data_IF_854165084271
#
_entry.id   IF_854165084271
#
_cell.length_a   1.000
_cell.length_b   1.000
_cell.length_c   1.000
_cell.angle_alpha   90.00
_cell.angle_beta   90.00
_cell.angle_gamma   90.00
#
_symmetry.space_group_name_H-M   'P 1'
#
loop_
_entity.id
_entity.type
_entity.pdbx_description
1 polymer ?
#
# COMPACT_ATOMS: atom_id res chain seq x y z
N UNK A 1 -13.51 7.36 17.18
CA UNK A 1 -13.53 7.79 15.58
C UNK A 1 -13.89 9.34 15.91
N UNK A 2 -13.67 9.73 17.36
CA UNK A 2 -13.74 11.20 17.78
C UNK A 2 -12.08 12.01 17.47
N UNK A 3 -11.37 11.66 17.43
CA UNK A 3 -9.99 11.87 17.14
C UNK A 3 -9.21 11.97 15.81
N UNK A 4 -10.23 12.44 14.37
CA UNK A 4 -10.16 12.88 13.47
C UNK A 4 -9.72 14.50 13.22
N UNK A 5 -8.27 14.68 12.37
CA UNK A 5 -8.63 16.22 12.28
C UNK A 5 -9.78 16.69 11.60
N UNK A 6 -9.97 17.71 11.74
CA UNK A 6 -11.57 18.94 11.10
C UNK A 6 -10.95 19.07 10.20
N UNK A 7 -11.93 18.76 9.20
CA UNK A 7 -11.70 19.36 7.41
C UNK A 7 -11.31 17.67 6.57
N UNK A 8 -11.27 16.49 7.90
CA UNK A 8 -10.55 15.34 6.83
C UNK A 8 -12.07 14.26 6.79
N UNK A 9 -12.36 13.73 5.33
CA UNK A 9 -13.64 13.11 5.61
C UNK A 9 -13.01 11.74 4.66
N UNK A 10 -13.32 10.73 5.41
CA UNK A 10 -12.92 8.95 4.50
C UNK A 10 -14.19 8.71 3.63
N UNK A 11 -13.53 7.92 2.62
CA UNK A 11 -13.75 7.43 1.33
C UNK A 11 -14.70 6.06 2.08
N UNK A 12 -15.52 4.79 1.44
CA UNK A 12 -15.55 3.93 1.83
C UNK A 12 -13.81 3.33 1.48
N UNK A 13 -13.16 2.01 1.52
CA UNK A 13 -12.54 1.39 1.49
C UNK A 13 -12.81 0.67 0.32
N UNK A 14 -11.90 -0.35 -0.21
CA UNK A 14 -11.82 -1.08 -1.86
C UNK A 14 -12.49 -2.80 -1.50
N UNK A 15 -12.07 -2.98 -0.12
CA UNK A 15 -12.25 -4.19 0.58
C UNK A 15 -14.10 -4.71 0.15
N UNK A 16 -14.25 -5.45 -0.58
CA UNK A 16 -15.58 -5.64 -0.46
C UNK A 16 -16.23 -7.36 0.06
N UNK A 17 -16.91 -7.60 0.63
CA UNK A 17 -17.15 -9.28 1.04
C UNK A 17 -17.30 -10.31 0.04
N UNK A 18 -17.70 -9.80 -1.53
CA UNK A 18 -17.96 -10.22 -2.36
C UNK A 18 -16.19 -10.90 -3.07
N UNK A 19 -15.35 -9.92 -2.72
CA UNK A 19 -14.04 -10.22 -3.46
C UNK A 19 -13.16 -11.10 -2.64
N UNK A 20 -13.67 -12.20 -2.09
CA UNK A 20 -12.54 -13.51 -1.37
C UNK A 20 -12.18 -13.95 -2.72
N UNK A 21 -10.68 -14.45 -2.36
CA UNK A 21 -9.95 -15.10 -2.65
C UNK A 21 -8.96 -14.64 -4.54
N UNK A 22 -9.41 -13.41 -4.23
CA UNK A 22 -9.27 -12.64 -6.03
C UNK A 22 -7.43 -12.25 -5.67
N UNK A 23 -6.80 -12.89 -6.68
CA UNK A 23 -5.27 -12.27 -7.12
C UNK A 23 -5.56 -11.37 -8.16
N UNK A 24 -4.74 -10.30 -7.72
CA UNK A 24 -5.08 -9.18 -8.84
C UNK A 24 -6.18 -7.76 -8.50
N UNK A 25 -6.41 -7.71 -9.27
CA UNK A 25 -7.16 -6.51 -9.10
C UNK A 25 -8.79 -7.13 -9.56
N UNK A 26 -9.95 -6.77 -8.63
CA UNK A 26 -11.15 -7.11 -8.46
C UNK A 26 -11.76 -6.67 -10.15
N UNK A 27 -12.54 -7.61 -10.86
CA UNK A 27 -13.13 -6.73 -12.14
C UNK A 27 -14.49 -5.75 -11.97
N UNK A 28 -14.80 -5.66 -10.61
CA UNK A 28 -16.36 -4.83 -9.97
C UNK A 28 -15.58 -4.47 -8.95
N UNK A 29 -17.09 -3.17 -8.76
CA UNK A 29 -16.41 -1.95 -7.49
C UNK A 29 -15.66 -0.90 -7.82
N UNK A 30 -15.95 -0.62 -8.97
CA UNK A 30 -15.12 0.31 -9.48
C UNK A 30 -15.62 1.42 -8.64
N UNK A 31 -17.61 1.69 -9.12
CA UNK A 31 -18.14 3.01 -8.69
C UNK A 31 -17.85 3.13 -7.00
N UNK A 32 -16.99 2.49 -6.17
CA UNK A 32 -17.08 2.52 -4.97
C UNK A 32 -16.23 4.19 -5.40
N UNK A 33 -15.37 4.76 -6.34
CA UNK A 33 -15.06 6.12 -6.36
C UNK A 33 -15.93 7.40 -6.54
N UNK A 34 -16.92 6.84 -6.60
CA UNK A 34 -18.47 7.76 -6.46
C UNK A 34 -18.84 8.45 -5.08
N UNK A 35 -17.74 7.53 -4.19
CA UNK A 35 -18.32 8.20 -3.29
C UNK A 35 -17.72 9.82 -2.76
N UNK A 36 -16.37 9.89 -3.62
CA UNK A 36 -15.72 11.50 -3.62
C UNK A 36 -17.01 12.38 -4.59
N UNK A 37 -18.05 12.23 -5.40
CA UNK A 37 -19.01 12.80 -6.01
C UNK A 37 -20.00 12.84 -5.19
N UNK A 38 -20.16 11.88 -3.86
CA UNK A 38 -21.33 12.15 -2.82
C UNK A 38 -20.96 13.08 -1.73
N UNK A 39 -19.17 12.80 -1.58
CA UNK A 39 -18.26 14.17 -0.77
C UNK A 39 -18.54 15.35 -1.35
N UNK A 40 -18.31 15.60 -2.59
CA UNK A 40 -18.33 16.69 -3.67
C UNK A 40 -19.82 17.79 -3.45
N UNK A 41 -21.00 16.75 -3.73
CA UNK A 41 -22.28 17.32 -3.37
C UNK A 41 -23.02 17.56 -1.73
N UNK A 42 -22.33 16.69 -0.84
CA UNK A 42 -22.56 16.96 0.62
C UNK A 42 -21.71 18.61 1.03
N UNK A 43 -20.42 18.42 0.73
CA UNK A 43 -19.25 19.89 1.15
C UNK A 43 -19.15 20.96 0.13
N UNK A 44 -19.75 20.77 -0.81
CA UNK A 44 -19.14 21.65 -2.39
C UNK A 44 -17.88 21.44 -2.29
N UNK A 45 -17.91 20.85 -3.95
CA UNK A 45 -16.49 20.74 -4.12
C UNK A 45 -15.36 21.67 -4.54
N UNK A 46 -15.63 22.95 -4.05
CA UNK A 46 -14.17 24.14 -3.90
C UNK A 46 -14.37 24.35 -2.25
N UNK A 47 -14.67 23.32 -1.56
CA UNK A 47 -14.11 23.18 -0.39
C UNK A 47 -13.06 21.69 0.23
N UNK A 48 -12.83 21.17 -0.97
CA UNK A 48 -12.02 20.26 -1.18
C UNK A 48 -10.95 20.27 -2.19
N UNK A 49 -9.68 20.07 -1.35
CA UNK A 49 -8.64 20.58 -1.48
C UNK A 49 -7.80 19.25 -2.37
N UNK A 50 -8.01 18.43 -1.90
CA UNK A 50 -7.26 17.34 -2.40
C UNK A 50 -7.97 15.74 -1.86
N UNK A 51 -7.84 14.81 -3.07
CA UNK A 51 -8.05 13.23 -2.43
C UNK A 51 -7.09 12.57 -2.29
N UNK A 52 -6.48 11.83 -1.08
CA UNK A 52 -5.33 10.69 -0.68
C UNK A 52 -5.70 9.55 -0.77
N UNK A 53 -4.90 8.94 -1.80
CA UNK A 53 -5.17 7.50 -1.68
C UNK A 53 -4.16 6.97 -1.66
N UNK A 54 -4.23 5.35 -1.35
CA UNK A 54 -2.80 4.13 -1.67
C UNK A 54 -2.90 3.28 -2.84
N UNK A 55 -2.28 3.24 -3.32
CA UNK A 55 -3.19 2.56 -5.01
C UNK A 55 -3.05 0.97 -4.63
N UNK A 56 -2.41 1.04 -3.85
CA UNK A 56 -2.77 -0.50 -2.98
C UNK A 56 -3.26 -0.15 -1.50
N UNK A 57 -4.03 -0.59 -1.13
CA UNK A 57 -4.05 -0.27 0.87
C UNK A 57 -3.22 -1.48 1.24
N UNK A 58 -1.76 -0.50 1.81
CA UNK A 58 -0.95 -2.15 2.30
C UNK A 58 -1.10 -1.93 3.94
N UNK A 59 -0.85 -1.15 4.54
CA UNK A 59 -1.13 -1.61 5.68
C UNK A 59 -1.97 -1.45 6.49
N UNK A 60 -3.53 -1.31 5.64
CA UNK A 60 -4.63 -2.11 6.18
C UNK A 60 -5.00 -3.13 5.80
N UNK A 61 -3.94 -4.32 5.19
CA UNK A 61 -4.01 -5.83 4.97
C UNK A 61 -4.64 -5.78 3.26
N UNK A 62 -3.50 -5.15 2.57
CA UNK A 62 -2.94 -5.76 1.03
C UNK A 62 -5.12 -5.43 0.45
N UNK A 63 -5.56 -4.15 0.49
CA UNK A 63 -6.84 -3.62 -0.37
C UNK A 63 -6.47 -3.51 -1.61
N UNK A 64 -6.17 -4.35 -2.42
CA UNK A 64 -6.28 -4.25 -3.75
C UNK A 64 -7.32 -3.50 -4.55
N UNK A 65 -7.41 -2.69 -5.31
CA UNK A 65 -8.44 -1.82 -5.72
C UNK A 65 -9.29 -2.59 -6.79
N UNK A 66 -10.33 -2.84 -7.02
CA UNK A 66 -10.94 -2.74 -8.35
C UNK A 66 -10.39 -2.11 -9.79
N UNK A 67 -10.52 -2.97 -10.98
CA UNK A 67 -9.98 -2.55 -12.22
C UNK A 67 -10.92 -1.15 -12.34
N UNK A 68 -10.93 -0.12 -12.69
CA UNK A 68 -11.44 1.25 -12.93
C UNK A 68 -11.57 2.14 -11.88
N UNK A 69 -11.31 1.87 -10.54
CA UNK A 69 -11.30 2.69 -9.60
C UNK A 69 -10.29 3.47 -9.30
N UNK A 70 -8.90 3.76 -9.57
CA UNK A 70 -8.25 4.65 -9.49
C UNK A 70 -8.71 5.88 -10.75
N UNK A 71 -8.78 4.87 -11.71
CA UNK A 71 -9.07 5.70 -13.16
C UNK A 71 -10.31 6.44 -13.14
N UNK A 72 -10.95 6.29 -12.15
CA UNK A 72 -12.79 7.12 -11.90
C UNK A 72 -12.58 7.88 -10.84
N UNK A 73 -11.25 7.79 -9.74
CA UNK A 73 -10.54 9.06 -9.01
C UNK A 73 -9.87 9.89 -9.81
N UNK A 74 -9.58 9.58 -10.98
CA UNK A 74 -8.58 10.83 -11.67
C UNK A 74 -10.05 11.92 -11.93
N UNK A 75 -10.66 10.74 -12.87
CA UNK A 75 -11.65 11.75 -13.79
C UNK A 75 -12.44 12.68 -12.89
N UNK A 76 -12.83 12.10 -11.25
CA UNK A 76 -13.60 13.07 -10.63
C UNK A 76 -12.66 13.81 -9.84
N UNK A 77 -11.43 13.84 -9.76
CA UNK A 77 -10.42 14.80 -9.22
C UNK A 77 -10.89 16.45 -10.10
N UNK A 78 -10.37 15.65 -11.61
CA UNK A 78 -10.13 16.44 -12.53
C UNK A 78 -11.57 17.27 -12.78
N UNK A 79 -12.46 16.94 -12.77
CA UNK A 79 -14.10 17.52 -13.10
C UNK A 79 -14.14 18.37 -11.99
N UNK A 80 -13.68 17.84 -11.11
CA UNK A 80 -13.95 19.07 -9.58
C UNK A 80 -12.77 20.04 -9.16
N UNK A 81 -11.83 20.18 -9.84
CA UNK A 81 -10.33 20.71 -9.39
C UNK A 81 -9.52 19.95 -8.29
N UNK A 82 -10.10 19.21 -7.45
CA UNK A 82 -9.72 18.50 -7.00
C UNK A 82 -8.43 17.83 -6.92
N UNK A 83 -7.15 18.30 -5.89
CA UNK A 83 -5.87 17.50 -6.17
C UNK A 83 -5.70 15.54 -5.91
N UNK A 84 -5.13 14.99 -6.80
CA UNK A 84 -5.25 13.58 -6.26
C UNK A 84 -3.87 13.38 -5.76
N UNK A 85 -3.57 12.65 -4.51
CA UNK A 85 -2.36 12.71 -3.89
C UNK A 85 -2.47 11.20 -3.70
N UNK A 86 -1.59 10.38 -4.47
CA UNK A 86 -0.58 8.43 -4.21
C UNK A 86 -0.05 8.70 -2.99
N UNK A 87 -0.20 8.06 -2.12
CA UNK A 87 0.51 7.71 -1.06
C UNK A 87 1.25 6.07 -1.93
N UNK A 88 2.19 6.57 -1.96
CA UNK A 88 3.23 5.26 -2.61
C UNK A 88 4.14 4.49 -1.45
N UNK A 89 3.96 5.29 -0.42
CA UNK A 89 5.01 4.37 0.21
C UNK A 89 5.15 3.16 0.69
N UNK A 90 4.38 2.59 0.41
CA UNK A 90 4.39 0.65 0.40
C UNK A 90 4.28 0.45 -1.39
N UNK A 91 3.53 0.84 -1.92
CA UNK A 91 3.36 0.34 -3.36
C UNK A 91 4.50 1.17 -4.36
N UNK A 92 5.05 1.84 -4.13
CA UNK A 92 6.69 2.17 -4.80
C UNK A 92 7.49 1.59 -4.68
N UNK A 93 8.26 1.81 -5.48
CA UNK A 93 9.96 0.79 -5.04
C UNK A 93 9.92 -0.47 -6.10
N UNK A 94 9.13 -0.59 -6.80
CA UNK A 94 9.04 -2.55 -7.55
C UNK A 94 7.95 -3.42 -6.95
N UNK A 95 6.89 -2.56 -5.52
CA UNK A 95 6.79 -3.79 -4.93
C UNK A 95 5.61 -4.26 -5.94
N UNK A 96 5.32 -3.82 -7.26
CA UNK A 96 4.49 -4.19 -8.13
C UNK A 96 4.94 -4.47 -9.17
N UNK A 97 5.96 -4.64 -9.50
CA UNK A 97 6.65 -5.08 -10.33
C UNK A 97 7.45 -3.41 -11.59
N UNK A 98 6.21 -2.74 -11.56
CA UNK A 98 6.71 -1.14 -11.82
C UNK A 98 7.40 -0.44 -10.45
N UNK A 99 8.01 0.47 -10.86
CA UNK A 99 8.90 1.60 -9.79
C UNK A 99 7.29 2.15 -8.83
N UNK A 100 6.49 2.42 -9.44
CA UNK A 100 5.38 2.94 -9.06
C UNK A 100 3.92 2.46 -9.37
N UNK A 101 3.14 3.01 -8.30
CA UNK A 101 1.77 2.48 -8.28
C UNK A 101 0.87 3.58 -9.41
N UNK A 102 1.39 4.40 -9.69
CA UNK A 102 0.79 5.19 -10.57
C UNK A 102 1.10 4.80 -12.12
N UNK A 103 1.93 4.19 -12.25
CA UNK A 103 2.55 3.71 -13.81
C UNK A 103 1.87 2.30 -13.73
N UNK A 104 1.91 1.59 -13.14
CA UNK A 104 1.09 0.20 -13.02
C UNK A 104 0.07 0.14 -13.05
N UNK A 105 -0.98 1.01 -12.65
CA UNK A 105 -2.50 1.22 -13.10
C UNK A 105 -2.76 2.43 -14.23
N UNK A 106 -1.41 2.82 -14.74
CA UNK A 106 -1.97 3.92 -15.68
C UNK A 106 -2.16 5.35 -15.30
N UNK A 107 -2.01 5.68 -13.74
CA UNK A 107 -3.06 6.90 -13.31
C UNK A 107 -2.25 7.88 -12.73
N UNK A 108 -1.67 9.45 -13.52
CA UNK A 108 -1.04 9.92 -13.17
C UNK A 108 -1.37 10.94 -11.89
N UNK A 109 -1.17 10.74 -10.60
CA UNK A 109 -1.81 11.80 -9.80
C UNK A 109 -0.78 13.03 -9.29
N UNK A 110 -1.30 14.28 -8.93
CA UNK A 110 -0.62 15.40 -8.81
C UNK A 110 0.14 15.90 -7.68
N UNK A 111 0.34 14.84 -6.96
CA UNK A 111 0.90 14.54 -5.80
C UNK A 111 1.60 12.92 -5.47
N UNK A 112 2.28 12.79 -4.69
CA UNK A 112 3.11 11.40 -4.73
C UNK A 112 4.03 11.44 -3.13
N UNK A 113 3.80 10.87 -2.78
CA UNK A 113 4.59 10.51 -1.23
C UNK A 113 5.52 9.46 -1.25
N UNK A 114 6.44 9.15 -1.07
CA UNK A 114 7.18 8.29 -0.81
C UNK A 114 8.10 7.70 0.30
N UNK A 115 8.29 6.95 0.62
CA UNK A 115 9.45 6.56 2.02
C UNK A 115 10.04 5.27 2.05
N UNK A 116 10.01 4.09 2.86
CA UNK A 116 10.75 2.96 2.82
C UNK A 116 11.84 2.52 2.18
N UNK A 117 11.48 1.76 0.86
CA UNK A 117 12.39 1.59 0.05
C UNK A 117 13.14 2.62 -0.14
N UNK A 118 12.91 3.80 -0.36
CA UNK A 118 13.56 4.86 -0.90
C UNK A 118 14.90 4.82 -0.51
N UNK A 119 15.62 4.46 1.05
CA UNK A 119 16.44 4.01 1.53
C UNK A 119 16.87 3.01 2.22
N UNK A 120 15.60 1.71 1.67
CA UNK A 120 15.68 0.57 1.89
C UNK A 120 15.35 0.84 3.15
N UNK A 121 15.18 1.81 4.15
CA UNK A 121 15.24 1.52 5.89
C UNK A 121 16.53 1.79 6.34
N UNK A 122 17.47 1.95 5.31
CA UNK A 122 19.52 2.17 6.43
C UNK A 122 18.52 3.47 7.32
N UNK A 123 18.54 4.77 6.50
CA UNK A 123 18.32 5.31 7.22
C UNK A 123 17.14 6.60 6.98
N UNK A 124 15.97 6.88 8.10
CA UNK A 124 14.88 7.93 7.72
C UNK A 124 14.92 9.07 6.49
N UNK A 125 14.10 8.85 5.90
CA UNK A 125 13.52 9.49 4.07
C UNK A 125 12.10 9.20 4.17
N UNK A 126 11.68 10.79 3.61
CA UNK A 126 10.30 10.98 3.09
C UNK A 126 10.63 11.34 1.94
N UNK A 127 9.81 11.67 1.06
CA UNK A 127 10.10 12.24 -0.45
C UNK A 127 8.29 12.68 -0.59
N UNK A 128 8.74 13.93 -1.26
CA UNK A 128 7.06 14.52 -2.16
C UNK A 128 7.37 14.95 -3.60
N UNK A 129 6.83 14.15 -4.43
CA UNK A 129 6.90 15.12 -5.27
C UNK A 129 5.81 15.74 -6.11
N UNK A 130 5.69 16.63 -6.89
CA UNK A 130 4.55 17.19 -7.06
C UNK A 130 4.62 17.88 -8.41
N UNK A 131 3.79 18.11 -9.31
CA UNK A 131 3.70 18.44 -10.88
C UNK A 131 4.14 19.55 -10.58
N UNK A 132 4.73 20.31 -11.39
CA UNK A 132 5.50 21.52 -11.90
C UNK A 132 4.65 22.55 -11.89
N UNK A 133 3.30 22.75 -12.09
CA UNK A 133 2.23 23.87 -11.75
C UNK A 133 1.74 23.49 -10.57
N UNK A 134 2.03 23.33 -9.81
CA UNK A 134 1.65 23.11 -8.33
C UNK A 134 2.76 23.71 -7.71
N UNK A 135 4.14 23.84 -7.96
CA UNK A 135 5.13 24.05 -7.41
C UNK A 135 5.40 26.01 -7.81
N UNK A 136 4.74 25.88 -9.01
CA UNK A 136 4.97 27.33 -9.89
C UNK A 136 3.74 28.32 -9.15
N UNK A 137 2.42 27.66 -8.74
CA UNK A 137 1.29 28.18 -8.30
C UNK A 137 1.91 28.60 -6.50
N UNK A 138 2.79 27.79 -6.14
CA UNK A 138 3.32 28.24 -4.78
C UNK A 138 4.45 29.36 -4.83
N UNK A 139 5.52 29.42 -5.83
CA UNK A 139 6.17 30.23 -6.06
C UNK A 139 5.26 31.41 -5.80
N UNK A 140 4.54 31.45 -7.43
CA UNK A 140 4.18 32.80 -7.92
C UNK A 140 3.13 33.25 -6.54
N UNK A 141 2.62 32.32 -6.13
CA UNK A 141 1.70 33.36 -4.66
C UNK A 141 2.02 33.48 -4.36
N UNK A 142 3.37 33.80 -3.82
CA UNK A 142 4.46 34.14 -2.52
C UNK A 142 4.55 35.05 -2.24
N UNK A 143 4.50 36.00 -1.52
CA UNK A 143 5.10 37.72 -1.81
C UNK A 143 6.57 37.77 -1.93
N UNK A 144 6.73 38.83 -3.05
CA UNK A 144 8.80 38.44 -3.30
C UNK A 144 9.35 39.11 -1.48
N UNK A 145 10.21 38.20 -2.19
CA UNK A 145 11.61 38.17 -1.18
C UNK A 145 11.24 37.42 0.14
N UNK A 146 10.14 36.67 0.12
CA UNK A 146 9.95 36.01 1.40
C UNK A 146 9.98 34.58 1.03
N UNK A 147 9.92 33.03 1.83
CA UNK A 147 10.11 32.12 1.32
C UNK A 147 8.86 31.37 1.01
N UNK A 148 9.01 31.23 -0.68
CA UNK A 148 7.79 30.51 -1.33
C UNK A 148 6.90 29.65 -0.54
N UNK A 149 7.15 28.77 0.39
CA UNK A 149 6.62 27.66 1.35
C UNK A 149 7.41 28.07 2.63
N UNK A 150 6.30 28.17 3.47
CA UNK A 150 6.72 27.78 5.09
C UNK A 150 6.76 26.62 5.48
N UNK A 151 7.95 26.23 4.89
CA UNK A 151 8.34 24.81 5.77
C UNK A 151 9.34 25.02 6.83
N UNK A 152 9.70 24.18 7.20
CA UNK A 152 11.08 24.67 8.10
C UNK A 152 12.31 24.11 7.88
N UNK A 153 12.33 22.83 7.10
CA UNK A 153 13.03 22.09 6.23
C UNK A 153 15.11 21.94 6.99
N UNK A 154 14.86 21.97 8.11
CA UNK A 154 15.50 21.58 8.91
C UNK A 154 16.01 19.75 8.35
N UNK A 155 15.61 19.02 8.34
CA UNK A 155 15.84 17.79 7.76
C UNK A 155 15.15 17.60 6.92
N UNK A 156 15.30 18.97 5.88
CA UNK A 156 15.19 18.13 4.15
C UNK A 156 16.86 17.89 3.45
N UNK A 157 17.19 16.84 2.53
CA UNK A 157 18.41 17.25 2.14
C UNK A 157 19.48 16.24 2.45
N UNK A 158 19.52 15.85 4.02
CA UNK A 158 20.25 15.69 4.93
C UNK A 158 21.23 14.87 4.05
N UNK A 159 22.55 14.92 3.95
CA UNK A 159 23.44 14.19 2.83
C UNK A 159 23.43 12.93 3.20
N UNK A 160 23.45 12.07 4.28
CA UNK A 160 23.45 10.81 4.90
C UNK A 160 21.97 9.92 4.02
N UNK A 161 21.28 10.78 4.32
CA UNK A 161 19.79 9.80 3.66
C UNK A 161 19.73 10.23 2.04
N UNK A 162 20.42 11.17 1.40
CA UNK A 162 20.39 11.57 0.42
C UNK A 162 21.22 10.24 -0.31
N UNK A 163 22.49 9.97 0.22
CA UNK A 163 23.40 9.52 -0.29
C UNK A 163 22.50 8.04 -0.33
N UNK A 164 22.28 7.25 0.44
CA UNK A 164 21.64 6.16 1.01
C UNK A 164 20.49 5.70 -0.06
N UNK A 165 19.90 7.17 -0.24
CA UNK A 165 19.08 6.78 -1.61
C UNK A 165 19.38 6.64 -3.20
N UNK A 166 20.39 7.16 -3.01
CA UNK A 166 21.14 6.98 -4.33
C UNK A 166 21.93 6.01 -4.74
N UNK A 167 22.32 5.47 -3.58
CA UNK A 167 23.08 3.55 -3.63
C UNK A 167 21.76 3.32 -3.76
N UNK A 168 20.65 2.99 -2.91
CA UNK A 168 19.06 2.10 -3.61
C UNK A 168 19.01 2.16 -4.99
N UNK A 169 18.78 3.28 -5.24
CA UNK A 169 18.37 3.38 -6.50
C UNK A 169 19.53 3.22 -8.02
N UNK A 170 20.72 3.01 -7.60
CA UNK A 170 21.92 2.31 -7.76
C UNK A 170 21.94 0.57 -8.43
N UNK A 171 21.75 0.82 -6.90
CA UNK A 171 21.25 -0.99 -6.62
C UNK A 171 19.96 -1.55 -7.20
N UNK A 172 19.25 -1.09 -7.53
CA UNK A 172 17.53 -1.01 -8.26
C UNK A 172 18.19 -1.60 -9.79
N UNK A 173 18.60 -0.48 -10.04
CA UNK A 173 19.28 -0.58 -11.59
C UNK A 173 20.22 -1.69 -11.84
N UNK A 174 21.11 -1.55 -11.54
CA UNK A 174 22.46 -2.58 -11.63
C UNK A 174 21.66 -4.28 -11.39
N UNK A 175 20.63 -4.02 -10.33
CA UNK A 175 20.29 -5.75 -10.05
C UNK A 175 18.76 -6.34 -11.08
N UNK A 176 18.81 -4.79 -11.51
CA UNK A 176 17.36 -5.37 -12.42
C UNK A 176 15.75 -5.81 -11.12
N UNK A 177 15.78 -4.79 -10.35
CA UNK A 177 15.19 -4.96 -9.07
C UNK A 177 13.92 -5.19 -9.49
N UNK A 178 12.99 -3.93 -10.49
CA UNK A 178 11.78 -4.41 -11.33
C UNK A 178 11.81 -4.89 -11.86
N UNK A 179 12.37 -5.52 -13.03
CA UNK A 179 11.76 -6.42 -13.64
C UNK A 179 11.91 -8.10 -12.43
N UNK A 180 12.75 -8.30 -11.99
CA UNK A 180 12.81 -9.34 -11.39
C UNK A 180 11.53 -9.39 -10.12
N UNK A 181 11.40 -8.31 -9.29
CA UNK A 181 10.06 -8.86 -9.11
C UNK A 181 8.83 -8.28 -9.97
N UNK A 182 8.51 -7.91 -10.52
CA UNK A 182 7.71 -8.25 -11.58
C UNK A 182 7.98 -9.93 -12.25
N UNK A 183 8.76 -10.61 -12.55
CA UNK A 183 8.99 -11.83 -12.82
C UNK A 183 8.66 -13.06 -11.99
N UNK A 184 9.36 -12.71 -10.45
CA UNK A 184 8.56 -13.70 -9.12
C UNK A 184 7.17 -13.27 -8.66
N UNK A 185 6.46 -12.16 -9.14
CA UNK A 185 5.24 -11.90 -8.59
C UNK A 185 4.34 -13.30 -9.21
N UNK A 186 4.05 -13.84 -10.27
CA UNK A 186 2.90 -14.71 -9.96
C UNK A 186 3.30 -16.03 -9.44
N UNK A 187 4.79 -16.52 -9.25
CA UNK A 187 5.39 -17.39 -8.50
C UNK A 187 4.93 -17.34 -6.80
N UNK A 188 5.07 -16.31 -6.05
CA UNK A 188 4.65 -15.63 -4.69
C UNK A 188 2.88 -15.87 -4.56
N UNK A 189 2.41 -15.00 -6.04
CA UNK A 189 0.66 -15.04 -6.30
C UNK A 189 0.27 -16.50 -5.70
N UNK A 190 0.93 -17.24 -6.64
CA UNK A 190 0.27 -18.85 -6.38
C UNK A 190 0.48 -19.58 -5.35
N UNK A 191 1.80 -18.76 -4.74
CA UNK A 191 2.76 -20.15 -3.56
C UNK A 191 1.87 -19.33 -2.11
N UNK A 192 1.16 -18.31 -2.42
CA UNK A 192 0.41 -17.26 -1.11
C UNK A 192 -1.10 -18.02 -0.92
N UNK A 193 -1.93 -17.75 -2.21
CA UNK A 193 -2.84 -18.73 -2.68
C UNK A 193 -3.13 -20.06 -2.11
N UNK A 194 -2.15 -20.81 -2.44
CA UNK A 194 -2.14 -22.28 -1.66
C UNK A 194 -2.74 -22.62 -0.31
N UNK A 195 -2.46 -21.39 0.52
CA UNK A 195 -2.88 -21.43 1.79
C UNK A 195 -4.19 -21.12 2.03
N UNK A 196 -5.37 -21.38 1.13
CA UNK A 196 -6.82 -20.88 0.90
C UNK A 196 -7.55 -22.66 1.64
N UNK A 197 -6.73 -23.57 1.64
CA UNK A 197 -7.13 -24.79 2.31
C UNK A 197 -7.42 -25.03 3.63
N UNK A 198 -6.66 -23.56 4.07
CA UNK A 198 -6.16 -23.90 5.58
C UNK A 198 -7.63 -23.64 6.59
N UNK A 199 -8.04 -24.27 7.49
CA UNK A 199 -9.42 -24.29 7.71
C UNK A 199 -9.54 -22.89 8.87
N UNK A 200 -8.49 -22.07 9.21
CA UNK A 200 -8.34 -20.72 10.34
C UNK A 200 -8.60 -19.43 8.93
N UNK A 201 -8.06 -19.96 7.70
CA UNK A 201 -7.83 -18.68 5.91
C UNK A 201 -8.95 -18.35 5.94
N UNK A 202 -9.61 -17.47 5.82
CA UNK A 202 -11.29 -16.49 5.87
C UNK A 202 -11.06 -15.80 4.12
N UNK A 203 -9.74 -15.71 3.85
CA UNK A 203 -9.47 -14.98 2.54
C UNK A 203 -7.71 -14.57 2.58
N UNK A 204 -7.35 -14.65 1.14
CA UNK A 204 -6.81 -14.46 0.47
C UNK A 204 -6.37 -13.32 -0.81
N UNK A 205 -5.95 -11.96 -0.55
CA UNK A 205 -5.51 -11.42 -1.91
C UNK A 205 -4.06 -10.55 -1.91
N UNK A 206 -3.91 -10.46 -2.96
CA UNK A 206 -2.65 -10.00 -3.19
C UNK A 206 -2.32 -9.11 -4.80
N UNK A 207 -1.22 -8.42 -4.98
CA UNK A 207 -1.16 -7.69 -5.65
C UNK A 207 0.48 -7.86 -6.14
N UNK A 208 1.41 -8.54 -7.36
CA UNK A 208 2.63 -8.44 -7.04
C UNK A 208 3.51 -9.43 -5.94
N UNK A 209 4.16 -8.58 -5.40
CA UNK A 209 5.25 -9.22 -4.41
C UNK A 209 4.36 -8.82 -3.24
N UNK A 210 3.25 -8.14 -2.86
CA UNK A 210 2.87 -8.24 -1.19
C UNK A 210 1.45 -8.97 -1.39
N UNK A 211 0.75 -9.56 -0.64
CA UNK A 211 -0.36 -10.12 -0.28
C UNK A 211 -0.73 -9.89 1.65
N UNK A 212 -2.07 -9.90 1.45
CA UNK A 212 -3.03 -10.38 3.05
C UNK A 212 -3.66 -11.49 3.04
N UNK A 213 -3.59 -12.21 3.91
CA UNK A 213 -4.26 -13.39 4.53
C UNK A 213 -5.03 -13.05 5.74
N UNK A 214 -5.97 -13.02 5.44
CA UNK A 214 -7.26 -12.93 6.61
C UNK A 214 -7.56 -14.08 7.47
N UNK A 215 -7.76 -14.40 8.86
CA UNK A 215 -7.54 -15.04 9.55
C UNK A 215 -9.16 -14.65 9.81
N UNK A 216 -10.11 -16.50 9.80
CA UNK A 216 -10.97 -16.26 10.51
C UNK A 216 -11.34 -15.55 11.85
N UNK A 217 -12.32 -14.45 12.06
CA UNK A 217 -12.04 -13.75 13.61
C UNK A 217 -12.54 -14.98 14.60
N UNK A 218 -11.84 -14.31 15.60
CA UNK A 218 -12.38 -15.19 16.85
C UNK A 218 -13.67 -13.49 17.86
N UNK A 219 -13.54 -14.43 19.20
CA UNK A 219 -14.20 -13.58 20.27
C UNK A 219 -14.29 -12.17 19.81
N UNK A 220 -13.03 -11.01 19.14
CA UNK A 220 -12.44 -9.71 19.04
C UNK A 220 -11.76 -9.44 18.24
N UNK A 221 -12.12 -8.91 17.63
CA UNK A 221 -11.49 -8.43 16.27
C UNK A 221 -10.21 -7.82 16.81
N UNK A 222 -9.22 -8.59 15.61
CA UNK A 222 -8.03 -8.14 15.29
C UNK A 222 -6.70 -9.30 16.44
N UNK A 223 -7.83 -10.54 17.27
CA UNK A 223 -7.05 -11.33 18.08
C UNK A 223 -6.97 -12.67 17.47
N UNK A 224 -7.62 -13.04 16.65
CA UNK A 224 -7.08 -13.61 15.96
C UNK A 224 -5.83 -13.89 15.39
N UNK A 225 -5.46 -12.85 14.51
CA UNK A 225 -4.56 -12.74 13.61
C UNK A 225 -3.29 -11.90 14.46
N UNK A 226 -3.40 -11.54 15.37
CA UNK A 226 -2.66 -11.71 16.09
C UNK A 226 -1.96 -13.08 17.33
N UNK A 227 -2.76 -13.85 17.38
CA UNK A 227 -2.38 -14.95 17.89
C UNK A 227 -1.44 -15.63 17.03
N UNK A 228 -2.52 -15.78 15.79
CA UNK A 228 -1.77 -16.27 14.48
C UNK A 228 -0.31 -16.18 13.99
N UNK A 229 -0.06 -14.96 14.55
CA UNK A 229 1.05 -14.18 14.35
C UNK A 229 2.51 -14.95 15.18
N UNK A 230 1.76 -14.97 16.59
CA UNK A 230 3.08 -15.47 17.35
C UNK A 230 3.26 -17.19 17.00
N UNK A 231 1.94 -17.77 17.10
CA UNK A 231 2.64 -19.64 16.14
C UNK A 231 3.41 -19.10 14.83
N UNK A 232 3.40 -18.17 13.93
CA UNK A 232 4.11 -18.33 12.92
C UNK A 232 5.91 -17.19 13.46
N UNK A 233 5.84 -17.02 14.25
CA UNK A 233 6.89 -16.59 14.57
C UNK A 233 7.94 -17.43 15.57
N UNK A 234 6.93 -18.61 16.04
CA UNK A 234 7.42 -19.59 16.95
C UNK A 234 8.22 -20.52 15.87
N UNK A 235 7.79 -20.44 14.72
CA UNK A 235 8.02 -21.94 13.52
C UNK A 235 8.87 -20.36 12.73
N UNK A 236 9.37 -19.73 12.83
CA UNK A 236 10.90 -18.96 12.45
C UNK A 236 9.97 -18.03 10.84
N UNK A 237 9.10 -17.43 11.03
CA UNK A 237 8.78 -16.43 9.98
C UNK A 237 7.88 -15.35 10.64
N UNK A 238 8.49 -13.93 9.82
CA UNK A 238 7.66 -12.62 10.92
C UNK A 238 7.65 -11.64 9.66
N UNK A 239 6.00 -11.15 10.18
CA UNK A 239 5.40 -10.07 9.16
C UNK A 239 4.87 -9.39 10.03
N UNK A 240 4.20 -8.27 9.50
CA UNK A 240 3.02 -7.47 10.32
C UNK A 240 1.48 -8.13 10.04
N UNK A 241 1.43 -8.01 11.48
CA UNK A 241 -0.62 -8.66 11.64
C UNK A 241 -1.45 -7.05 11.79
N UNK A 242 -2.24 -6.71 11.04
CA UNK A 242 -2.95 -5.98 11.50
C UNK A 242 -4.45 -6.27 11.10
N UNK A 243 -5.19 -6.28 12.54
CA UNK A 243 -6.10 -6.89 12.61
C UNK A 243 -6.43 -8.41 12.57
N UNK A 244 -7.19 -8.84 11.92
CA UNK A 244 -6.77 -9.97 11.64
C UNK A 244 -6.52 -10.43 10.56
N UNK A 245 -5.83 -9.48 9.40
CA UNK A 245 -5.12 -9.77 8.66
C UNK A 245 -3.56 -10.18 8.79
N UNK A 246 -2.85 -11.08 8.59
CA UNK A 246 -1.12 -11.54 8.00
C UNK A 246 -0.80 -10.71 6.53
N UNK A 247 0.04 -9.60 6.73
CA UNK A 247 0.16 -9.22 6.16
C UNK A 247 1.69 -9.70 5.16
N UNK A 248 2.33 -10.33 4.21
CA UNK A 248 3.11 -10.93 3.60
C UNK A 248 3.45 -10.53 2.40
N UNK A 249 4.81 -9.59 2.72
CA UNK A 249 5.61 -8.69 1.77
C UNK A 249 7.03 -9.64 1.46
N UNK A 250 7.42 -10.22 0.55
CA UNK A 250 8.75 -10.79 0.56
C UNK A 250 9.84 -9.78 0.03
N UNK A 251 10.97 -10.14 0.78
CA UNK A 251 12.23 -9.30 0.05
C UNK A 251 11.80 -8.92 -1.50
N UNK A 252 12.70 -8.07 -2.08
CA UNK A 252 12.94 -8.33 -3.95
C UNK A 252 13.85 -8.96 -4.31
N UNK A 253 14.76 -9.24 -3.61
CA UNK A 253 15.88 -10.24 -3.85
C UNK A 253 15.28 -11.82 -3.67
N UNK A 254 14.55 -12.03 -2.74
CA UNK A 254 13.80 -13.44 -2.43
C UNK A 254 13.60 -14.24 -3.87
N UNK A 255 14.00 -15.97 -3.88
CA UNK A 255 14.29 -16.77 -4.90
C UNK A 255 13.08 -17.42 -4.13
N UNK A 256 12.82 -18.75 -5.37
CA UNK A 256 11.88 -19.09 -5.23
C UNK A 256 11.81 -20.21 -3.75
N UNK A 257 12.95 -20.75 -3.66
CA UNK A 257 13.43 -21.32 -2.26
C UNK A 257 13.13 -20.51 -1.33
N UNK A 258 13.08 -19.19 -0.84
CA UNK A 258 12.64 -18.37 0.07
C UNK A 258 11.24 -18.31 0.39
N UNK A 259 10.65 -18.19 -0.69
CA UNK A 259 9.04 -18.24 -1.24
C UNK A 259 8.62 -19.71 -0.36
N UNK A 260 9.15 -20.62 -1.09
CA UNK A 260 8.51 -21.66 -0.17
C UNK A 260 8.64 -22.27 1.16
N UNK A 261 9.84 -21.67 1.36
CA UNK A 261 10.08 -21.38 2.97
C UNK A 261 9.26 -20.41 3.71
N UNK A 262 8.89 -19.47 3.55
CA UNK A 262 7.83 -19.01 3.78
C UNK A 262 6.46 -19.35 3.72
N UNK A 263 6.23 -20.06 2.41
CA UNK A 263 4.53 -20.57 2.65
C UNK A 263 4.31 -21.92 3.65
N UNK A 264 5.65 -22.51 3.91
CA UNK A 264 5.81 -23.53 4.99
C UNK A 264 5.61 -23.33 6.26
N UNK A 265 6.35 -22.13 6.09
CA UNK A 265 6.20 -21.54 7.76
C UNK A 265 5.04 -21.39 8.21
N UNK A 266 4.51 -20.29 6.93
CA UNK A 266 3.03 -19.77 7.66
C UNK A 266 1.73 -20.89 7.96
N UNK A 267 1.96 -21.85 6.53
CA UNK A 267 1.43 -23.24 6.79
C UNK A 267 1.34 -23.80 8.42
N UNK A 268 2.43 -24.56 8.82
CA UNK A 268 2.93 -24.40 9.76
C UNK A 268 2.51 -23.89 11.16
N UNK A 269 2.26 -22.65 10.97
CA UNK A 269 2.27 -21.58 12.10
C UNK A 269 0.39 -21.33 12.01
N UNK A 270 0.06 -21.47 10.79
CA UNK A 270 -1.62 -21.13 10.76
C UNK A 270 -2.34 -22.84 11.18
N UNK A 271 -1.86 -23.51 10.92
CA UNK A 271 -2.27 -25.16 11.68
C UNK A 271 -2.05 -25.43 12.91
N UNK A 272 -0.70 -24.87 13.53
CA UNK A 272 -0.80 -24.75 15.01
C UNK A 272 -1.63 -23.88 15.77
N UNK A 273 -1.73 -22.96 15.47
CA UNK A 273 -2.95 -22.50 15.64
C UNK A 273 -4.30 -22.67 15.59
N UNK A 274 -4.58 -22.96 14.56
CA UNK A 274 -5.86 -23.61 14.26
C UNK A 274 -5.78 -25.22 15.51
N UNK A 275 -4.98 -25.76 15.80
CA UNK A 275 -4.93 -26.75 16.96
C UNK A 275 -4.89 -26.20 18.50
N UNK A 276 -4.48 -25.29 18.67
CA UNK A 276 -4.24 -24.48 19.63
C UNK A 276 -5.95 -23.76 20.30
N UNK A 277 -6.79 -23.63 19.52
CA UNK A 277 -7.98 -23.05 19.41
C UNK A 277 -9.20 -24.36 20.14
N UNK A 278 -9.19 -25.75 19.55
CA UNK A 278 -9.40 -26.93 19.52
C UNK A 278 -8.88 -27.70 21.05
N UNK A 279 -8.05 -27.05 21.76
CA UNK A 279 -7.57 -27.30 23.25
C UNK A 279 -8.00 -26.21 24.06
#
# INVERSE_FOLDING_TARGET
ASVLMPGVVHMRHTHLPEHKFISGQPETGAEIANDLERICTNFGSENIAACIVEPIAGSTGTLVPPKGYLQRLREICDKHGILLIFDEVITGWGRMGSAFGAQEFGVTPDLMTMAKATTNGIVPMGVVACKEEIYDAIVDGSPKGTIELFHGYTYSGIPVSVAAALAVQDIFEKEDIFNRSKEMAPYFQEAIFSLKDLEAVDNIRGYGMMAGVDIKMDQKPGRAGFTCFKHCYEVGVNFKATGDCLIIAPMFISEKKHIDEIIEKLRTGITNYTKSKKN
#
